data_IF_685369996395
#
_entry.id   IF_685369996395
#
_cell.length_a   1.000
_cell.length_b   1.000
_cell.length_c   1.000
_cell.angle_alpha   90.00
_cell.angle_beta   90.00
_cell.angle_gamma   90.00
#
_symmetry.space_group_name_H-M   'P 1'
#
loop_
_entity.id
_entity.type
_entity.pdbx_description
1 polymer ?
#
# COMPACT_ATOMS: atom_id res chain seq x y z
N UNK A 1 10.08 -39.72 19.88
CA UNK A 1 9.64 -39.09 18.69
C UNK A 1 8.15 -39.38 18.71
N UNK A 2 7.01 -38.39 19.25
CA UNK A 2 6.08 -38.19 19.10
C UNK A 2 5.21 -37.11 18.13
N UNK A 3 4.22 -37.98 18.01
CA UNK A 3 3.82 -38.19 16.59
C UNK A 3 3.02 -36.82 16.33
N UNK A 4 3.67 -35.34 15.43
CA UNK A 4 2.84 -34.32 15.19
C UNK A 4 1.60 -34.08 14.78
N UNK A 5 1.20 -35.07 14.67
CA UNK A 5 -0.34 -34.91 14.30
C UNK A 5 -1.58 -34.91 15.53
N UNK A 6 -0.99 -35.96 16.54
CA UNK A 6 -1.69 -36.01 17.79
C UNK A 6 -1.62 -34.85 18.85
N UNK A 7 -0.59 -34.03 18.34
CA UNK A 7 -0.57 -32.53 19.35
C UNK A 7 -1.14 -31.70 18.76
N UNK A 8 -1.46 -31.45 16.96
CA UNK A 8 -2.65 -30.47 16.59
C UNK A 8 -4.07 -31.25 16.98
N UNK A 9 -4.03 -32.66 16.78
CA UNK A 9 -5.39 -32.87 17.40
C UNK A 9 -5.91 -32.58 18.16
N UNK A 10 -4.90 -32.76 19.66
CA UNK A 10 -5.14 -32.13 20.95
C UNK A 10 -5.97 -30.62 20.99
N UNK A 11 -4.62 -29.85 20.24
CA UNK A 11 -5.23 -28.34 20.38
C UNK A 11 -6.38 -27.99 19.09
N UNK A 12 -6.78 -28.87 17.90
CA UNK A 12 -8.12 -28.44 17.91
C UNK A 12 -9.55 -28.86 19.14
N UNK A 13 -9.29 -30.05 19.60
CA UNK A 13 -10.00 -30.39 20.26
C UNK A 13 -9.91 -29.95 21.89
N UNK A 14 -8.78 -29.15 22.51
CA UNK A 14 -9.34 -27.87 23.41
C UNK A 14 -9.70 -26.83 22.88
N UNK A 15 -9.27 -26.45 22.01
CA UNK A 15 -9.95 -25.14 21.42
C UNK A 15 -11.58 -25.15 20.74
N UNK A 16 -12.01 -26.15 20.41
CA UNK A 16 -13.37 -27.40 20.19
C UNK A 16 -13.96 -27.06 21.75
N UNK A 17 -13.42 -27.65 22.58
CA UNK A 17 -14.02 -27.84 24.38
C UNK A 17 -14.46 -26.35 24.63
N UNK A 18 -12.93 -25.15 24.56
CA UNK A 18 -13.23 -24.22 24.83
C UNK A 18 -14.07 -23.30 24.59
N UNK A 19 -14.52 -23.40 23.20
CA UNK A 19 -15.35 -22.76 22.64
C UNK A 19 -16.73 -23.27 22.90
N UNK A 20 -16.99 -24.57 23.21
CA UNK A 20 -18.07 -25.01 23.40
C UNK A 20 -18.60 -25.26 25.54
N UNK A 21 -17.53 -24.72 25.81
CA UNK A 21 -17.93 -24.02 27.15
C UNK A 21 -18.36 -22.83 27.48
N UNK A 22 -17.99 -21.74 26.55
CA UNK A 22 -18.59 -20.59 26.26
C UNK A 22 -20.15 -20.60 26.03
N UNK A 23 -21.09 -19.64 26.83
CA UNK A 23 -22.00 -19.90 26.89
C UNK A 23 -22.76 -19.50 25.39
N UNK A 24 -23.52 -19.66 24.49
CA UNK A 24 -24.30 -19.22 23.55
C UNK A 24 -24.34 -18.02 22.89
N UNK A 25 -24.42 -17.56 23.95
CA UNK A 25 -24.84 -15.25 23.89
C UNK A 25 -22.66 -15.37 23.78
N UNK A 26 -22.01 -15.89 24.36
CA UNK A 26 -20.69 -15.56 24.27
C UNK A 26 -20.12 -15.70 22.69
N UNK A 27 -20.83 -17.02 22.11
CA UNK A 27 -20.03 -17.20 20.90
C UNK A 27 -21.02 -16.61 20.23
N UNK A 28 -22.49 -16.19 19.72
CA UNK A 28 -22.58 -14.71 19.28
C UNK A 28 -22.35 -14.14 18.93
N UNK A 29 -21.58 -13.24 20.07
CA UNK A 29 -21.68 -12.24 20.68
C UNK A 29 -20.36 -11.68 19.64
N UNK A 30 -19.37 -12.95 19.58
CA UNK A 30 -17.72 -13.39 18.94
C UNK A 30 -17.47 -13.17 17.65
N UNK A 31 -18.63 -14.09 17.00
CA UNK A 31 -18.98 -14.59 15.63
C UNK A 31 -19.41 -13.13 14.71
N UNK A 32 -20.67 -12.44 15.71
CA UNK A 32 -21.16 -11.14 15.12
C UNK A 32 -20.23 -10.33 15.03
N UNK A 33 -19.38 -10.05 15.82
CA UNK A 33 -18.97 -9.11 15.96
C UNK A 33 -17.66 -9.56 14.72
N UNK A 34 -17.09 -10.48 14.91
CA UNK A 34 -15.87 -10.91 13.66
C UNK A 34 -17.13 -10.12 11.87
N UNK A 35 -18.29 -11.20 11.81
CA UNK A 35 -18.97 -10.90 10.55
C UNK A 35 -19.29 -9.29 10.58
N UNK A 36 -19.50 -8.65 11.37
CA UNK A 36 -19.40 -6.60 11.95
C UNK A 36 -18.20 -6.02 11.34
N UNK A 37 -17.07 -6.71 11.87
CA UNK A 37 -15.79 -5.92 11.37
C UNK A 37 -15.09 -6.24 10.38
N UNK A 38 -15.59 -7.58 9.57
CA UNK A 38 -15.40 -8.05 7.96
C UNK A 38 -16.09 -7.24 7.01
N UNK A 39 -17.61 -6.87 7.43
CA UNK A 39 -18.23 -6.11 6.34
C UNK A 39 -17.96 -4.60 6.65
N UNK A 40 -17.23 -4.29 7.39
CA UNK A 40 -16.90 -2.96 8.12
C UNK A 40 -15.30 -2.83 6.63
N UNK A 41 -14.38 -3.24 6.97
CA UNK A 41 -13.35 -3.39 6.95
C UNK A 41 -12.72 -4.66 5.90
N UNK A 42 -13.30 -5.24 5.29
CA UNK A 42 -13.40 -6.50 3.78
C UNK A 42 -12.06 -6.65 4.01
N UNK A 43 -11.23 -7.13 5.27
CA UNK A 43 -10.40 -7.94 4.80
C UNK A 43 -10.11 -8.71 3.44
N UNK A 44 -8.64 -8.75 2.45
CA UNK A 44 -8.62 -9.43 1.57
C UNK A 44 -9.66 -10.75 1.08
N UNK A 45 -9.35 -11.73 2.06
CA UNK A 45 -10.04 -12.87 2.27
C UNK A 45 -11.65 -12.94 2.09
N UNK A 46 -12.23 -12.16 2.88
CA UNK A 46 -14.16 -12.03 2.13
C UNK A 46 -13.93 -11.17 0.92
N UNK A 47 -12.89 -10.29 0.40
CA UNK A 47 -12.97 -10.26 -0.86
C UNK A 47 -12.38 -11.15 -1.90
N UNK A 48 -12.22 -12.38 -1.57
CA UNK A 48 -11.36 -13.26 -2.60
C UNK A 48 -12.70 -14.09 -2.79
N UNK A 49 -13.54 -14.22 -1.46
CA UNK A 49 -14.35 -15.17 -1.16
C UNK A 49 -15.81 -14.48 -2.22
N UNK A 50 -15.76 -12.89 -2.46
CA UNK A 50 -16.60 -12.67 -2.88
C UNK A 50 -17.94 -11.76 -2.19
N UNK A 51 -17.81 -12.03 -1.05
CA UNK A 51 -18.97 -11.48 0.23
C UNK A 51 -18.43 -9.90 0.69
N UNK A 52 -18.63 -9.28 -0.37
CA UNK A 52 -18.55 -7.90 -0.36
C UNK A 52 -19.86 -7.34 -0.65
N UNK A 53 -20.30 -5.98 0.25
CA UNK A 53 -21.57 -5.49 0.05
C UNK A 53 -21.64 -4.92 -2.03
N UNK A 54 -20.42 -4.88 -2.35
CA UNK A 54 -20.30 -4.36 -3.71
C UNK A 54 -20.79 -5.87 -4.70
N UNK A 55 -20.49 -7.13 -4.28
CA UNK A 55 -20.99 -8.11 -4.98
C UNK A 55 -22.51 -8.56 -4.91
N UNK A 56 -22.84 -8.86 -3.64
CA UNK A 56 -24.26 -8.77 -2.91
C UNK A 56 -25.02 -7.77 -3.98
N UNK A 57 -24.91 -6.65 -4.02
CA UNK A 57 -25.26 -5.68 -4.42
C UNK A 57 -25.54 -5.24 -6.12
N UNK A 58 -24.71 -6.17 -6.93
CA UNK A 58 -23.77 -5.50 -8.11
C UNK A 58 -24.65 -5.81 -9.23
N UNK A 59 -25.72 -6.51 -9.05
CA UNK A 59 -26.93 -6.05 -9.93
C UNK A 59 -28.08 -4.51 -9.58
N UNK A 60 -27.36 -3.67 -8.35
CA UNK A 60 -28.43 -2.48 -8.98
C UNK A 60 -27.14 -1.45 -8.46
N UNK A 61 -25.68 -1.58 -8.47
CA UNK A 61 -25.05 -1.09 -8.22
C UNK A 61 -24.71 -0.66 -10.09
N UNK A 62 -24.78 -1.97 -10.79
CA UNK A 62 -24.01 -1.70 -12.60
C UNK A 62 -22.48 -1.74 -12.01
N UNK A 63 -22.32 -1.58 -13.50
CA UNK A 63 -20.64 -1.25 -13.60
C UNK A 63 -20.09 -0.08 -13.22
N UNK A 64 -18.70 0.06 -12.72
CA UNK A 64 -18.17 0.86 -12.66
C UNK A 64 -17.52 1.34 -13.69
N UNK A 65 -17.07 0.76 -14.69
CA UNK A 65 -16.31 1.06 -15.64
C UNK A 65 -17.53 2.04 -16.39
N UNK A 66 -18.42 1.59 -16.78
CA UNK A 66 -19.48 2.45 -17.08
C UNK A 66 -20.32 3.46 -16.87
N UNK A 67 -20.72 3.76 -15.70
CA UNK A 67 -20.98 4.88 -14.75
C UNK A 67 -20.12 4.94 -13.71
N UNK A 68 -18.91 5.46 -13.62
CA UNK A 68 -17.87 5.43 -12.42
C UNK A 68 -18.61 6.58 -11.14
N UNK A 69 -18.99 7.68 -11.35
CA UNK A 69 -19.94 8.33 -10.08
C UNK A 69 -20.90 7.79 -9.83
N UNK A 70 -21.76 7.62 -10.47
CA UNK A 70 -22.94 6.54 -9.81
C UNK A 70 -23.09 5.43 -9.41
N UNK A 71 -22.38 4.59 -9.72
CA UNK A 71 -21.75 3.25 -9.39
C UNK A 71 -21.10 4.06 -7.78
N UNK A 72 -20.85 4.95 -7.93
CA UNK A 72 -20.24 5.30 -6.35
C UNK A 72 -20.94 5.66 -5.03
N UNK A 73 -21.88 6.59 -5.68
CA UNK A 73 -23.28 7.54 -5.59
C UNK A 73 -24.06 6.20 -4.89
N UNK A 74 -24.71 4.91 -5.49
CA UNK A 74 -25.09 3.83 -5.20
C UNK A 74 -24.57 3.09 -4.02
N UNK A 75 -22.48 2.76 -4.62
CA UNK A 75 -22.06 2.32 -3.35
C UNK A 75 -22.29 2.78 -1.92
N UNK A 76 -21.58 3.98 -1.65
CA UNK A 76 -22.12 4.89 -0.74
C UNK A 76 -23.37 4.74 0.29
N UNK A 77 -24.24 4.48 -0.68
CA UNK A 77 -25.58 4.73 -0.33
C UNK A 77 -26.11 3.43 0.53
N UNK A 78 -25.38 2.23 -0.32
CA UNK A 78 -25.80 0.95 0.23
C UNK A 78 -25.12 0.92 1.45
N UNK A 79 -23.75 0.98 1.58
CA UNK A 79 -22.74 1.15 2.67
C UNK A 79 -23.38 1.94 3.70
N UNK A 80 -24.13 2.54 3.67
CA UNK A 80 -24.60 3.82 5.20
C UNK A 80 -25.73 2.97 5.17
N UNK A 81 -26.67 2.01 4.02
CA UNK A 81 -27.86 1.29 4.58
C UNK A 81 -27.72 0.12 5.45
N UNK A 82 -26.38 -0.34 4.50
CA UNK A 82 -26.11 -2.01 5.07
C UNK A 82 -25.58 -1.48 6.63
N UNK A 83 -24.63 -1.17 6.90
CA UNK A 83 -24.22 -0.55 8.04
C UNK A 83 -25.28 -0.25 9.38
N UNK A 84 -25.44 0.59 8.86
CA UNK A 84 -26.48 1.37 10.03
C UNK A 84 -27.96 0.28 10.22
N UNK A 85 -27.95 -1.17 9.44
CA UNK A 85 -28.76 -1.88 10.32
C UNK A 85 -27.53 -3.04 10.87
N UNK A 86 -26.82 -3.05 10.93
CA UNK A 86 -25.74 -3.81 11.64
C UNK A 86 -26.28 -4.36 13.46
N UNK A 87 -26.50 -3.33 13.97
CA UNK A 87 -26.83 -2.52 15.37
C UNK A 87 -28.29 -3.55 15.45
N UNK A 88 -29.05 -3.78 14.97
CA UNK A 88 -30.56 -4.01 14.98
C UNK A 88 -30.71 -5.14 14.33
N UNK A 89 -29.60 -5.99 13.35
CA UNK A 89 -29.35 -7.47 13.19
C UNK A 89 -28.87 -7.79 14.50
N UNK A 90 -28.07 -6.89 15.30
CA UNK A 90 -27.34 -7.81 16.26
C UNK A 90 -28.79 -7.98 17.78
N UNK A 91 -29.13 -7.28 17.48
CA UNK A 91 -30.45 -7.28 18.71
C UNK A 91 -31.72 -8.31 18.57
N UNK A 92 -31.75 -8.17 16.95
CA UNK A 92 -32.59 -9.41 16.49
C UNK A 92 -31.77 -11.31 16.57
N UNK A 93 -30.47 -10.91 15.79
CA UNK A 93 -30.08 -12.36 16.36
C UNK A 93 -30.04 -12.31 17.62
N UNK A 94 -29.15 -11.67 18.68
CA UNK A 94 -29.31 -12.09 20.19
C UNK A 94 -30.81 -12.40 20.49
N UNK A 95 -31.97 -12.07 20.56
CA UNK A 95 -32.80 -12.24 20.87
C UNK A 95 -33.16 -13.50 20.36
N UNK A 96 -33.33 -13.85 19.21
CA UNK A 96 -33.12 -15.92 18.98
C UNK A 96 -32.19 -16.82 19.60
N UNK A 97 -30.64 -15.90 19.93
CA UNK A 97 -29.95 -16.91 21.00
C UNK A 97 -30.39 -17.20 22.23
N UNK A 98 -30.57 -15.93 22.83
CA UNK A 98 -31.05 -15.93 24.32
C UNK A 98 -32.26 -15.68 24.68
N UNK A 99 -33.48 -16.11 24.47
CA UNK A 99 -34.57 -15.90 25.10
C UNK A 99 -34.98 -15.74 26.16
N UNK A 100 -34.37 -16.12 27.25
CA UNK A 100 -34.28 -15.62 28.59
C UNK A 100 -34.28 -14.33 28.47
N UNK A 101 -33.48 -13.32 27.89
CA UNK A 101 -33.49 -11.81 27.87
C UNK A 101 -34.70 -11.37 27.27
N UNK A 102 -35.69 -11.86 26.98
CA UNK A 102 -37.29 -11.17 26.53
C UNK A 102 -37.24 -10.26 25.47
N UNK A 103 -35.96 -10.28 24.59
CA UNK A 103 -35.82 -8.78 23.98
C UNK A 103 -37.43 -8.77 22.78
N UNK A 104 -38.21 -9.66 22.50
CA UNK A 104 -39.14 -9.37 21.55
C UNK A 104 -40.21 -9.32 22.12
N UNK A 105 -39.83 -9.23 23.80
CA UNK A 105 -41.33 -8.91 24.68
C UNK A 105 -40.90 -7.31 25.10
N UNK A 106 -41.60 -6.54 24.87
CA UNK A 106 -41.49 -5.12 24.89
C UNK A 106 -41.75 -4.90 26.37
N UNK A 107 -42.85 -5.44 27.14
CA UNK A 107 -43.07 -5.33 28.49
C UNK A 107 -41.71 -6.07 29.52
N UNK A 108 -41.36 -6.74 29.23
CA UNK A 108 -40.63 -7.80 29.98
C UNK A 108 -39.01 -7.14 29.56
N UNK A 109 -38.88 -6.65 28.81
CA UNK A 109 -37.18 -6.06 28.05
C UNK A 109 -36.70 -4.71 29.50
N UNK A 110 -35.59 -5.70 29.94
CA UNK A 110 -34.59 -4.43 30.33
C UNK A 110 -34.28 -3.04 29.68
N UNK A 111 -34.41 -2.43 30.38
CA UNK A 111 -34.03 -0.75 29.81
C UNK A 111 -32.84 -0.48 29.08
N UNK A 112 -32.09 -1.31 29.21
CA UNK A 112 -30.48 -0.89 28.40
C UNK A 112 -31.01 -1.56 27.22
N UNK A 113 -32.11 -2.80 27.01
CA UNK A 113 -31.76 -3.25 25.70
C UNK A 113 -32.80 -2.65 25.05
N UNK A 114 -33.96 -1.84 25.90
CA UNK A 114 -35.28 -0.93 25.13
C UNK A 114 -34.08 -0.06 24.45
N UNK A 115 -33.47 0.71 25.26
CA UNK A 115 -32.25 2.00 24.88
C UNK A 115 -31.62 1.62 23.66
N UNK A 116 -30.85 0.30 23.55
CA UNK A 116 -30.19 -0.12 22.49
C UNK A 116 -31.03 -0.25 21.24
N UNK A 117 -32.06 -0.94 21.56
CA UNK A 117 -33.34 -1.16 20.37
C UNK A 117 -33.74 0.77 19.77
N UNK A 118 -34.33 1.10 20.95
CA UNK A 118 -34.39 2.63 20.29
C UNK A 118 -33.02 3.43 19.08
N UNK A 119 -32.11 3.30 19.68
CA UNK A 119 -30.82 4.04 19.05
C UNK A 119 -30.96 2.89 17.95
N UNK A 120 -30.93 1.67 17.64
CA UNK A 120 -30.27 0.99 16.55
C UNK A 120 -31.89 1.21 15.56
N UNK A 121 -32.78 1.19 16.23
CA UNK A 121 -33.97 1.76 14.88
C UNK A 121 -34.18 3.20 14.56
N UNK A 122 -33.58 4.38 15.43
CA UNK A 122 -33.22 5.30 14.96
C UNK A 122 -32.33 5.34 14.16
N UNK A 123 -31.23 5.54 14.15
CA UNK A 123 -29.78 5.08 12.87
C UNK A 123 -30.22 4.74 11.74
N UNK A 124 -30.73 3.11 11.75
CA UNK A 124 -31.41 2.77 10.61
C UNK A 124 -32.64 3.91 9.63
N UNK A 125 -33.66 3.96 10.71
CA UNK A 125 -34.59 4.74 9.83
C UNK A 125 -34.09 6.53 9.39
N UNK A 126 -32.91 7.16 10.34
CA UNK A 126 -32.41 8.22 9.70
C UNK A 126 -31.62 7.47 8.49
N UNK A 127 -31.08 6.53 7.99
CA UNK A 127 -29.76 6.01 6.85
C UNK A 127 -31.06 6.17 5.84
N UNK A 128 -32.14 5.56 5.91
CA UNK A 128 -33.00 5.32 4.93
C UNK A 128 -33.59 6.63 4.42
N UNK A 129 -34.60 7.41 5.34
CA UNK A 129 -34.50 8.70 5.44
C UNK A 129 -33.81 9.33 4.32
N UNK A 130 -32.27 9.75 4.69
CA UNK A 130 -31.54 9.92 4.23
C UNK A 130 -31.05 10.02 2.48
N UNK A 131 -31.12 8.03 2.71
CA UNK A 131 -31.53 7.51 0.88
C UNK A 131 -32.49 8.12 0.36
N UNK A 132 -33.40 8.27 0.59
CA UNK A 132 -34.72 8.52 0.24
C UNK A 132 -34.83 9.82 -0.13
N UNK A 133 -34.20 10.77 0.73
CA UNK A 133 -34.14 12.25 0.31
C UNK A 133 -33.11 12.75 -0.64
N UNK A 134 -31.72 11.89 -1.39
CA UNK A 134 -31.03 11.64 -2.36
C UNK A 134 -31.34 10.51 -3.20
N UNK A 135 -32.26 9.86 -3.29
CA UNK A 135 -33.03 9.33 -4.05
C UNK A 135 -33.97 10.09 -4.88
N UNK A 136 -34.78 10.94 -3.80
CA UNK A 136 -36.02 11.91 -4.54
C UNK A 136 -35.52 13.59 -5.12
N UNK A 137 -34.06 13.93 -4.68
CA UNK A 137 -33.65 14.98 -5.42
C UNK A 137 -32.72 14.23 -6.64
N UNK A 138 -33.10 12.95 -7.19
CA UNK A 138 -32.13 12.74 -8.42
C UNK A 138 -30.38 12.96 -7.66
N UNK A 139 -30.10 12.67 -6.72
CA UNK A 139 -28.95 12.51 -5.77
C UNK A 139 -28.05 14.04 -5.61
N UNK A 140 -28.95 15.32 -6.74
CA UNK A 140 -28.66 16.35 -5.99
C UNK A 140 -27.71 16.64 -5.07
N UNK A 141 -28.51 16.26 -3.94
CA UNK A 141 -28.55 16.42 -2.58
C UNK A 141 -26.82 15.62 -1.92
N UNK A 142 -26.71 14.70 -2.62
CA UNK A 142 -25.73 13.61 -2.37
C UNK A 142 -24.59 14.04 -1.94
N UNK A 143 -23.61 13.82 -1.36
CA UNK A 143 -22.10 14.81 -0.80
C UNK A 143 -21.50 14.57 -1.72
N UNK A 144 -21.01 13.43 -2.63
CA UNK A 144 -20.55 13.42 -4.10
C UNK A 144 -21.06 14.24 -4.83
N UNK A 145 -22.40 14.25 -5.48
CA UNK A 145 -23.06 15.10 -6.42
C UNK A 145 -22.72 16.95 -5.88
N UNK A 146 -22.48 17.12 -4.96
CA UNK A 146 -22.11 18.25 -4.38
C UNK A 146 -20.47 18.48 -4.37
N UNK A 147 -19.94 17.94 -4.00
CA UNK A 147 -18.96 17.92 -4.22
C UNK A 147 -18.13 18.06 -5.77
N UNK A 148 -18.83 17.59 -6.26
CA UNK A 148 -18.57 17.49 -8.01
C UNK A 148 -18.93 18.82 -8.28
N UNK A 149 -20.20 19.47 -7.57
CA UNK A 149 -20.47 20.99 -8.20
C UNK A 149 -19.40 21.91 -8.35
N UNK A 150 -18.57 21.81 -7.29
CA UNK A 150 -17.60 22.52 -7.20
C UNK A 150 -16.75 22.85 -8.49
N UNK A 151 -16.33 21.72 -9.29
CA UNK A 151 -15.30 21.52 -9.99
C UNK A 151 -16.28 22.11 -11.78
N UNK A 152 -17.34 22.35 -11.98
CA UNK A 152 -17.66 23.09 -13.37
C UNK A 152 -19.47 23.41 -12.84
N UNK A 153 -19.90 24.17 -13.90
CA UNK A 153 -21.25 23.95 -14.20
C UNK A 153 -22.62 23.39 -13.78
N UNK A 154 -22.05 22.33 -13.61
CA UNK A 154 -23.11 21.17 -13.17
C UNK A 154 -22.09 19.99 -12.47
N UNK A 155 -23.06 19.71 -11.55
CA UNK A 155 -21.73 18.00 -11.05
C UNK A 155 -22.07 17.09 -12.34
N UNK A 156 -23.63 17.27 -13.12
CA UNK A 156 -23.69 16.13 -13.82
C UNK A 156 -22.94 16.15 -14.96
N UNK A 157 -22.29 17.36 -15.65
CA UNK A 157 -21.24 17.73 -16.91
C UNK A 157 -19.90 17.03 -16.29
N UNK A 158 -19.60 17.40 -15.22
CA UNK A 158 -17.93 16.47 -14.18
C UNK A 158 -18.17 15.49 -14.59
N UNK A 159 -19.20 14.80 -14.23
CA UNK A 159 -19.42 13.41 -14.16
C UNK A 159 -19.57 13.02 -15.66
N UNK A 160 -19.73 13.46 -16.29
CA UNK A 160 -19.93 12.72 -17.86
C UNK A 160 -18.01 12.95 -17.98
N UNK A 161 -17.71 14.35 -18.03
CA UNK A 161 -16.32 14.09 -18.34
C UNK A 161 -15.45 12.94 -17.84
N UNK A 162 -15.49 12.79 -16.35
CA UNK A 162 -14.95 11.68 -15.41
C UNK A 162 -15.18 10.34 -16.29
N UNK A 163 -16.49 10.14 -16.66
CA UNK A 163 -16.91 8.84 -17.08
C UNK A 163 -15.91 8.79 -18.22
N UNK A 164 -16.21 9.11 -19.39
CA UNK A 164 -15.80 9.24 -20.47
C UNK A 164 -13.88 9.26 -20.46
N UNK A 165 -13.51 9.91 -19.70
CA UNK A 165 -12.11 9.36 -19.25
C UNK A 165 -11.74 8.52 -18.59
N UNK A 166 -12.56 7.84 -17.55
CA UNK A 166 -12.32 6.22 -16.49
C UNK A 166 -12.42 5.44 -17.62
N UNK A 167 -13.42 5.18 -18.66
CA UNK A 167 -13.06 3.97 -19.87
C UNK A 167 -11.93 4.09 -20.62
N UNK A 168 -10.74 5.07 -20.34
CA UNK A 168 -9.63 5.09 -21.27
C UNK A 168 -8.96 4.10 -21.05
N UNK A 169 -8.24 3.02 -21.54
CA UNK A 169 -7.37 2.05 -20.88
C UNK A 169 -5.76 2.82 -20.09
N UNK A 170 -5.30 4.22 -20.80
CA UNK A 170 -5.01 4.92 -20.33
C UNK A 170 -4.48 5.75 -18.90
N UNK A 171 -5.67 5.05 -18.00
CA UNK A 171 -5.38 5.01 -16.73
C UNK A 171 -4.78 4.53 -15.62
N UNK A 172 -3.72 5.47 -14.58
CA UNK A 172 -3.16 4.79 -13.54
C UNK A 172 -4.02 4.61 -12.35
N UNK A 173 -3.63 3.33 -11.90
CA UNK A 173 -4.40 2.62 -10.64
C UNK A 173 -3.59 1.96 -9.51
N UNK A 174 -3.67 2.37 -7.96
CA UNK A 174 -3.01 2.24 -7.05
C UNK A 174 -4.05 2.22 -6.14
N UNK A 175 -3.59 1.15 -5.11
CA UNK A 175 -4.28 0.78 -3.83
C UNK A 175 -5.02 -0.11 -4.04
N UNK A 176 -5.20 -0.97 -2.32
CA UNK A 176 -6.12 -1.81 -2.10
C UNK A 176 -7.47 -1.44 -2.77
N UNK A 177 -8.48 -2.61 -3.24
CA UNK A 177 -9.43 -3.19 -3.57
C UNK A 177 -10.61 -2.31 -2.65
N UNK A 178 -11.44 -1.57 -3.10
CA UNK A 178 -12.07 -0.55 -1.91
C UNK A 178 -11.70 0.97 -1.53
N UNK A 179 -10.38 1.04 -1.42
CA UNK A 179 -9.48 2.23 -1.68
C UNK A 179 -8.84 2.60 -2.81
N UNK A 180 -9.32 2.67 -4.00
CA UNK A 180 -8.21 2.94 -5.23
C UNK A 180 -8.50 4.23 -5.37
N UNK A 181 -7.37 4.91 -5.95
CA UNK A 181 -6.87 6.21 -6.41
C UNK A 181 -6.95 5.88 -7.92
N UNK A 182 -7.30 6.77 -8.65
CA UNK A 182 -7.15 6.73 -10.05
C UNK A 182 -6.84 7.92 -10.33
N UNK A 183 -5.88 7.79 -11.68
CA UNK A 183 -5.61 9.06 -12.32
C UNK A 183 -5.60 9.03 -13.91
N UNK A 184 -6.39 9.97 -13.90
CA UNK A 184 -6.91 10.00 -15.59
C UNK A 184 -6.16 11.17 -16.08
N UNK A 185 -6.29 11.75 -17.31
CA UNK A 185 -5.55 12.65 -18.15
C UNK A 185 -6.24 14.00 -17.26
N UNK A 186 -6.89 14.24 -17.03
CA UNK A 186 -7.62 15.66 -15.86
C UNK A 186 -8.18 15.38 -14.77
N UNK A 187 -8.55 14.29 -14.11
CA UNK A 187 -8.94 14.35 -12.67
C UNK A 187 -7.85 13.29 -11.84
N UNK A 188 -7.49 13.31 -10.73
CA UNK A 188 -7.33 12.28 -9.29
C UNK A 188 -8.62 12.14 -8.72
N UNK A 189 -8.70 10.85 -8.52
CA UNK A 189 -10.14 10.27 -7.29
C UNK A 189 -9.36 9.17 -7.18
N UNK A 190 -9.68 9.51 -5.68
CA UNK A 190 -9.30 8.61 -4.71
C UNK A 190 -11.15 8.03 -3.81
N UNK A 191 -11.21 6.84 -3.91
CA UNK A 191 -12.59 5.83 -3.76
C UNK A 191 -12.04 5.74 -2.16
N UNK A 192 -13.33 5.45 -1.38
CA UNK A 192 -13.44 5.01 -0.19
C UNK A 192 -14.65 4.19 -0.21
N UNK A 193 -15.08 3.14 1.06
CA UNK A 193 -16.22 3.12 1.06
C UNK A 193 -17.71 3.98 1.39
N UNK A 194 -17.31 5.22 1.84
CA UNK A 194 -18.42 6.37 2.37
C UNK A 194 -18.26 7.59 1.88
N UNK A 195 -16.69 7.84 0.83
CA UNK A 195 -16.49 9.08 0.21
C UNK A 195 -15.54 8.62 -0.89
N UNK A 196 -16.23 9.92 -2.16
CA UNK A 196 -15.19 9.52 -3.17
C UNK A 196 -14.66 11.31 -2.98
N UNK A 197 -13.10 11.23 -3.33
CA UNK A 197 -12.53 12.72 -3.35
C UNK A 197 -12.63 12.43 -4.53
N UNK A 198 -12.25 13.98 -4.99
CA UNK A 198 -12.01 14.10 -6.56
C UNK A 198 -11.22 16.13 -6.74
N UNK A 199 -10.42 15.81 -7.77
CA UNK A 199 -9.50 16.86 -7.89
C UNK A 199 -9.32 17.01 -9.24
N UNK A 200 -9.35 18.06 -9.65
CA UNK A 200 -8.82 18.33 -10.98
C UNK A 200 -7.30 18.87 -11.29
N UNK A 201 -6.60 18.10 -11.99
CA UNK A 201 -5.04 17.87 -12.16
C UNK A 201 -4.65 19.64 -12.51
N UNK A 202 -5.45 20.59 -13.54
CA UNK A 202 -5.31 21.68 -13.27
C UNK A 202 -4.98 22.67 -12.23
N UNK A 203 -6.30 22.54 -11.33
CA UNK A 203 -6.60 22.74 -9.93
C UNK A 203 -5.81 22.62 -8.70
N UNK A 204 -4.91 21.35 -8.84
CA UNK A 204 -4.20 21.04 -7.57
C UNK A 204 -2.66 20.81 -7.31
N UNK A 205 -1.86 20.65 -6.86
CA UNK A 205 -0.54 20.11 -6.75
C UNK A 205 -0.49 19.25 -5.82
N UNK A 206 0.39 18.29 -6.12
CA UNK A 206 0.56 17.28 -5.12
C UNK A 206 2.44 17.84 -4.11
N UNK A 207 1.90 17.02 -2.85
CA UNK A 207 2.81 17.10 -1.98
C UNK A 207 3.56 16.23 -1.40
N UNK A 208 4.96 15.76 -1.93
CA UNK A 208 5.00 14.57 -1.22
C UNK A 208 5.44 14.73 0.56
N UNK A 209 4.52 13.84 1.51
CA UNK A 209 4.29 14.13 3.00
C UNK A 209 5.57 13.34 3.82
N UNK A 210 5.56 11.76 3.45
CA UNK A 210 6.32 10.79 4.37
C UNK A 210 6.77 10.01 3.21
N UNK A 211 7.63 8.96 3.80
CA UNK A 211 8.28 7.60 3.15
C UNK A 211 8.34 6.73 4.28
N UNK A 212 7.53 5.57 3.94
CA UNK A 212 7.44 4.65 5.04
C UNK A 212 8.34 3.33 4.69
N UNK A 213 9.11 2.46 5.36
CA UNK A 213 9.58 1.28 4.91
C UNK A 213 9.21 0.04 5.71
N UNK A 214 8.23 -0.55 5.42
CA UNK A 214 8.16 -1.97 5.72
C UNK A 214 8.78 -2.70 5.78
N UNK A 215 9.55 -3.87 6.69
CA UNK A 215 10.26 -4.43 6.02
C UNK A 215 9.57 -6.16 5.77
N UNK A 216 8.16 -6.05 5.68
CA UNK A 216 7.75 -7.09 5.34
C UNK A 216 5.95 -6.36 5.14
N UNK A 217 5.49 -6.84 3.58
CA UNK A 217 4.84 -6.81 2.90
C UNK A 217 3.43 -7.69 2.86
N UNK A 218 2.51 -7.57 2.97
CA UNK A 218 1.39 -8.52 2.84
C UNK A 218 1.98 -9.57 1.62
N UNK A 219 1.95 -8.82 0.40
CA UNK A 219 2.04 -9.01 -1.20
C UNK A 219 3.68 -9.47 -1.74
N UNK A 220 4.96 -8.89 -0.78
CA UNK A 220 5.85 -9.66 -1.38
C UNK A 220 6.87 -9.42 0.11
N UNK A 221 8.03 -10.43 0.49
CA UNK A 221 8.96 -10.83 1.34
C UNK A 221 9.88 -9.59 0.75
N UNK A 222 9.98 -9.41 0.44
CA UNK A 222 11.04 -8.04 0.24
C UNK A 222 10.81 -6.49 0.80
N UNK A 223 11.22 -5.69 1.75
CA UNK A 223 10.75 -4.32 2.44
C UNK A 223 10.21 -3.58 1.42
N UNK A 224 8.94 -3.18 1.24
CA UNK A 224 7.89 -2.15 0.66
C UNK A 224 8.34 -1.40 0.99
N UNK A 225 8.77 0.03 0.11
CA UNK A 225 8.31 0.86 0.51
C UNK A 225 7.62 1.75 0.46
N UNK A 226 6.52 2.79 1.12
CA UNK A 226 5.56 3.61 0.25
C UNK A 226 5.28 4.69 0.78
N UNK A 227 5.09 5.61 -0.49
CA UNK A 227 5.20 7.02 -0.74
C UNK A 227 3.47 7.38 -0.27
N UNK A 228 3.41 8.36 0.68
CA UNK A 228 2.34 9.26 0.95
C UNK A 228 2.39 10.53 -0.14
N UNK A 229 1.65 10.91 -0.69
CA UNK A 229 1.68 12.54 -1.08
C UNK A 229 0.25 12.39 -0.76
N UNK A 230 0.39 14.26 -0.62
CA UNK A 230 -1.34 14.64 -0.23
C UNK A 230 -1.56 15.65 -1.39
N UNK A 231 -2.63 15.62 -1.79
CA UNK A 231 -3.26 16.04 -3.17
C UNK A 231 -4.22 17.47 -2.27
N UNK A 232 -3.44 18.63 -2.85
CA UNK A 232 -3.83 19.97 -2.13
C UNK A 232 -4.58 20.66 -3.47
N UNK A 233 -5.66 20.99 -3.33
CA UNK A 233 -6.84 21.81 -4.38
C UNK A 233 -6.46 23.17 -3.72
N UNK A 234 -6.34 23.66 -5.06
CA UNK A 234 -6.68 25.31 -5.14
C UNK A 234 -7.89 25.92 -4.91
N UNK A 235 -8.97 24.82 -4.93
CA UNK A 235 -10.18 25.18 -4.76
C UNK A 235 -10.54 24.95 -3.12
N UNK A 236 -10.77 26.06 -2.48
CA UNK A 236 -10.90 25.63 -0.70
C UNK A 236 -12.45 24.48 -0.47
N UNK A 237 -13.12 25.07 -1.08
CA UNK A 237 -14.67 24.46 -1.04
C UNK A 237 -13.86 22.74 -1.48
N UNK A 238 -12.65 21.81 -2.21
CA UNK A 238 -12.52 20.52 -2.20
C UNK A 238 -11.36 20.53 -0.98
N UNK A 239 -11.88 19.46 0.15
CA UNK A 239 -10.95 19.57 0.91
C UNK A 239 -9.71 18.23 0.79
N UNK A 240 -8.44 18.35 0.79
CA UNK A 240 -6.90 17.97 0.91
C UNK A 240 -6.89 16.62 1.26
N UNK A 241 -6.35 15.57 0.10
CA UNK A 241 -6.36 14.29 0.42
C UNK A 241 -5.35 13.42 0.12
N UNK A 242 -5.02 12.14 1.21
CA UNK A 242 -3.75 11.49 0.52
C UNK A 242 -4.03 10.65 -0.17
N UNK A 243 -2.61 10.09 -0.96
CA UNK A 243 -2.58 8.92 -1.79
C UNK A 243 -1.65 8.20 -1.41
N UNK A 244 -1.61 7.00 -0.76
CA UNK A 244 -0.40 6.11 -0.57
C UNK A 244 -0.66 5.06 -1.46
N UNK A 245 0.64 5.25 -2.57
CA UNK A 245 1.49 3.89 -3.26
C UNK A 245 2.76 3.56 -2.86
N UNK A 246 3.18 2.13 -3.54
CA UNK A 246 4.39 2.00 -3.61
C UNK A 246 5.45 2.72 -4.26
N UNK A 247 6.68 2.50 -3.91
CA UNK A 247 7.88 3.55 -4.22
C UNK A 247 7.87 2.96 -6.03
N UNK A 248 7.78 1.72 -5.99
CA UNK A 248 7.99 1.60 -7.80
C UNK A 248 6.82 2.15 -8.10
N UNK A 249 5.45 2.25 -8.27
CA UNK A 249 4.68 2.70 -9.01
C UNK A 249 4.41 4.44 -8.80
N UNK A 250 5.50 4.70 -7.97
CA UNK A 250 5.44 6.46 -8.14
C UNK A 250 6.12 6.86 -9.31
N UNK A 251 7.17 6.10 -9.99
CA UNK A 251 7.02 6.62 -11.74
C UNK A 251 6.03 6.80 -12.53
N UNK A 252 5.38 6.07 -12.61
CA UNK A 252 4.41 6.04 -13.50
C UNK A 252 3.37 6.86 -12.96
N UNK A 253 2.95 7.20 -11.61
CA UNK A 253 2.14 8.18 -10.74
C UNK A 253 2.67 9.31 -11.51
N UNK A 254 3.78 9.55 -11.07
CA UNK A 254 4.68 11.13 -11.92
C UNK A 254 4.38 11.17 -13.63
N UNK A 255 4.79 10.62 -14.17
CA UNK A 255 4.47 10.44 -15.73
C UNK A 255 2.72 10.34 -15.97
N UNK A 256 1.90 10.30 -15.23
CA UNK A 256 0.53 10.13 -15.47
C UNK A 256 0.47 11.55 -15.26
N UNK A 257 0.68 12.54 -13.67
CA UNK A 257 0.03 13.16 -13.36
C UNK A 257 0.61 14.50 -14.38
N UNK A 258 -0.06 15.46 -14.58
CA UNK A 258 0.38 16.81 -15.49
C UNK A 258 0.92 17.73 -14.36
N UNK A 259 0.20 17.43 -12.96
CA UNK A 259 0.22 18.83 -12.21
C UNK A 259 1.39 18.69 -11.25
N UNK A 260 2.50 20.11 -10.88
CA UNK A 260 3.64 19.56 -10.41
C UNK A 260 3.37 19.01 -8.93
N UNK A 261 4.98 18.00 -8.98
CA UNK A 261 5.34 17.26 -7.81
C UNK A 261 6.42 18.36 -6.64
N UNK A 262 6.05 18.70 -5.59
CA UNK A 262 6.17 19.23 -4.88
C UNK A 262 6.95 18.54 -4.21
N UNK A 263 8.54 18.37 -3.49
CA UNK A 263 9.25 17.58 -2.69
C UNK A 263 9.19 18.23 -1.38
N UNK A 264 8.86 17.68 -0.24
CA UNK A 264 8.85 18.54 0.84
C UNK A 264 10.49 18.30 0.88
N UNK A 265 11.32 18.86 1.69
CA UNK A 265 12.51 18.92 1.99
C UNK A 265 13.00 17.75 3.50
N UNK A 266 13.61 17.36 2.61
CA UNK A 266 13.99 15.82 3.45
C UNK A 266 13.36 14.65 3.05
N UNK A 267 12.52 14.20 2.15
CA UNK A 267 12.05 13.29 1.42
C UNK A 267 12.72 12.64 -0.04
N UNK A 268 13.85 11.57 0.41
CA UNK A 268 14.31 10.75 -0.62
C UNK A 268 13.56 9.39 -0.96
N UNK A 269 12.73 9.28 -2.17
CA UNK A 269 12.05 9.13 -3.00
C UNK A 269 13.46 7.35 -3.17
N UNK A 270 13.57 6.69 -2.67
CA UNK A 270 14.36 5.54 -3.08
C UNK A 270 13.56 4.54 -4.39
N UNK A 271 13.79 4.77 -5.57
CA UNK A 271 13.22 3.97 -6.46
C UNK A 271 13.77 2.95 -7.48
N UNK A 272 14.71 2.44 -7.22
CA UNK A 272 15.25 0.99 -7.39
C UNK A 272 15.97 0.10 -6.30
N UNK A 273 15.74 -1.48 -6.24
CA UNK A 273 16.64 -1.78 -5.60
C UNK A 273 18.26 -1.97 -5.63
N UNK A 274 18.38 -1.35 -6.52
CA UNK A 274 19.91 -1.14 -6.99
C UNK A 274 20.41 0.30 -6.63
N UNK A 275 19.12 0.76 -6.11
CA UNK A 275 19.94 2.34 -5.85
C UNK A 275 19.94 2.03 -4.21
N UNK A 276 18.79 1.53 -3.30
CA UNK A 276 19.01 0.46 -2.17
C UNK A 276 20.56 -0.07 -1.67
N UNK A 277 20.63 -0.78 -3.17
CA UNK A 277 22.52 -1.49 -2.69
C UNK A 277 23.47 -0.75 -2.88
N UNK A 278 23.13 0.46 -3.57
CA UNK A 278 24.55 1.04 -3.73
C UNK A 278 24.58 1.98 -2.64
N UNK A 279 23.69 2.77 -2.24
CA UNK A 279 23.93 3.26 -0.45
C UNK A 279 24.44 1.96 0.34
N UNK A 280 23.60 0.95 0.56
CA UNK A 280 24.55 -0.31 1.34
C UNK A 280 25.55 -0.28 1.17
N UNK A 281 26.08 -0.65 -0.09
CA UNK A 281 27.47 -0.86 -0.84
C UNK A 281 28.52 0.31 -0.29
N UNK A 282 27.75 1.41 -0.99
CA UNK A 282 29.21 2.76 -0.43
C UNK A 282 28.94 2.51 0.82
N UNK A 283 28.12 2.51 1.77
CA UNK A 283 28.40 2.63 3.29
C UNK A 283 29.29 1.43 3.76
N UNK A 284 29.54 0.01 3.56
CA UNK A 284 30.63 -1.21 3.68
C UNK A 284 31.79 -0.54 2.90
N UNK A 285 31.66 0.14 1.41
CA UNK A 285 32.77 0.29 0.88
C UNK A 285 33.44 1.47 1.38
N UNK A 286 32.98 2.09 2.26
CA UNK A 286 33.56 3.47 3.10
C UNK A 286 34.02 2.78 4.37
N UNK A 287 33.29 1.69 5.02
CA UNK A 287 34.13 1.23 5.87
C UNK A 287 34.87 0.18 5.98
N UNK A 288 35.62 0.08 4.17
CA UNK A 288 36.87 -0.70 4.81
C UNK A 288 37.86 0.18 4.37
N UNK A 289 39.04 -0.33 4.65
CA UNK A 289 40.52 0.38 5.26
C UNK A 289 40.54 0.71 3.79
N UNK A 290 41.69 2.26 3.58
CA UNK A 290 42.17 2.77 2.27
C UNK A 290 43.03 1.99 1.53
N UNK A 291 43.36 2.49 0.47
CA UNK A 291 44.75 1.70 -0.41
C UNK A 291 45.39 3.02 -0.81
N UNK A 292 47.01 3.12 0.05
CA UNK A 292 47.60 4.20 -0.51
C UNK A 292 48.66 3.97 -1.80
N UNK A 293 48.64 4.85 -2.86
CA UNK A 293 48.72 4.59 -4.01
C UNK A 293 50.67 4.56 -3.27
N UNK A 294 51.31 3.54 -4.06
CA UNK A 294 52.73 3.95 -3.93
C UNK A 294 53.10 5.07 -4.57
N UNK A 295 54.53 5.63 -3.78
CA UNK A 295 54.72 6.67 -4.39
C UNK A 295 55.46 7.08 -5.87
N UNK A 296 55.35 7.95 -6.71
CA UNK A 296 55.67 7.97 -7.81
C UNK A 296 54.81 7.16 -8.52
N UNK A 297 53.69 7.05 -8.12
CA UNK A 297 52.67 6.06 -9.18
C UNK A 297 51.90 7.54 -9.92
N UNK A 298 51.37 7.40 -11.21
CA UNK A 298 50.45 7.81 -11.83
C UNK A 298 49.14 8.32 -11.28
N UNK A 299 48.70 9.18 -11.30
CA UNK A 299 47.11 9.63 -10.84
C UNK A 299 46.43 8.51 -11.64
N UNK A 300 45.51 8.29 -11.06
CA UNK A 300 44.54 7.30 -11.32
C UNK A 300 43.14 8.34 -12.80
N UNK A 301 43.49 7.09 -14.12
CA UNK A 301 42.62 8.44 -14.84
C UNK A 301 41.31 8.44 -14.44
N UNK A 302 40.05 8.68 -15.63
CA UNK A 302 38.74 8.77 -15.02
C UNK A 302 38.33 7.51 -15.36
N UNK A 303 37.19 7.11 -14.35
CA UNK A 303 36.68 6.21 -14.13
C UNK A 303 35.85 5.03 -15.82
N UNK A 304 36.61 4.05 -16.46
CA UNK A 304 36.23 3.23 -17.72
C UNK A 304 34.76 3.00 -17.72
N UNK A 305 33.78 2.67 -16.48
CA UNK A 305 32.63 2.72 -16.64
C UNK A 305 31.89 3.68 -17.02
N UNK A 306 31.94 5.09 -16.31
CA UNK A 306 31.34 6.10 -16.86
C UNK A 306 31.95 7.33 -17.57
N UNK A 307 32.94 7.21 -17.48
CA UNK A 307 34.16 8.17 -18.22
C UNK A 307 34.10 9.40 -17.44
N UNK A 308 32.88 9.72 -16.68
CA UNK A 308 32.83 11.02 -15.99
C UNK A 308 33.49 11.37 -14.38
N UNK A 309 34.48 10.87 -13.32
CA UNK A 309 34.60 10.53 -12.77
C UNK A 309 35.65 9.83 -12.39
N UNK A 310 36.96 10.57 -12.01
CA UNK A 310 37.98 10.02 -11.21
C UNK A 310 38.08 8.47 -10.76
N UNK A 311 39.12 7.51 -10.95
CA UNK A 311 38.43 6.53 -11.10
C UNK A 311 39.07 6.23 -8.99
N UNK A 312 38.53 5.76 -8.18
CA UNK A 312 38.63 6.27 -6.28
C UNK A 312 38.84 4.60 -6.01
N UNK A 313 38.71 3.73 -6.86
CA UNK A 313 38.49 2.38 -5.81
C UNK A 313 39.61 1.35 -6.55
N UNK A 314 39.90 0.78 -5.74
CA UNK A 314 41.10 -1.06 -6.43
C UNK A 314 40.49 -1.94 -5.33
N UNK A 315 40.58 -2.93 -6.17
CA UNK A 315 40.34 -4.45 -5.63
C UNK A 315 41.30 -4.58 -4.87
N UNK A 316 41.59 -5.48 -3.30
CA UNK A 316 42.69 -5.36 -2.89
C UNK A 316 41.72 -6.86 -1.70
N UNK A 317 42.72 -7.85 -1.79
CA UNK A 317 42.22 -8.91 -1.01
C UNK A 317 42.10 -8.94 0.50
N UNK A 318 41.19 -8.90 1.27
CA UNK A 318 40.97 -8.63 2.17
C UNK A 318 40.03 -9.37 2.96
N UNK A 319 39.00 -10.20 2.17
CA UNK A 319 38.23 -11.12 2.79
C UNK A 319 39.07 -12.17 2.77
N UNK A 320 39.04 -13.16 4.12
CA UNK A 320 39.71 -14.22 4.27
C UNK A 320 41.08 -14.40 4.47
N UNK A 321 41.95 -15.26 5.25
CA UNK A 321 43.11 -15.48 5.20
C UNK A 321 43.76 -15.32 3.70
N UNK A 322 44.81 -14.98 3.43
CA UNK A 322 45.72 -14.85 2.02
C UNK A 322 45.71 -15.98 1.41
N UNK A 323 45.30 -17.30 1.90
CA UNK A 323 45.73 -18.65 1.36
C UNK A 323 44.23 -19.07 1.03
N UNK A 324 43.50 -18.83 1.66
CA UNK A 324 42.39 -19.21 1.77
C UNK A 324 41.13 -18.70 1.18
N UNK A 325 40.25 -19.30 0.39
CA UNK A 325 38.77 -18.57 0.06
C UNK A 325 38.77 -18.48 -1.04
N UNK A 326 37.58 -18.70 -1.58
CA UNK A 326 37.37 -17.82 -3.55
C UNK A 326 37.59 -16.76 -3.90
N UNK A 327 37.80 -15.80 -3.00
CA UNK A 327 38.98 -14.69 -3.23
C UNK A 327 40.12 -14.57 -3.72
N UNK A 328 40.58 -14.06 -4.71
CA UNK A 328 42.04 -13.72 -5.03
C UNK A 328 42.77 -12.81 -5.35
N UNK A 329 43.86 -11.76 -4.96
CA UNK A 329 44.48 -11.15 -5.72
C UNK A 329 44.26 -10.43 -6.86
N UNK A 330 43.42 -9.38 -6.88
CA UNK A 330 43.48 -8.39 -8.28
C UNK A 330 44.92 -7.48 -8.36
N UNK A 331 45.73 -7.45 -9.47
CA UNK A 331 46.38 -6.43 -9.73
C UNK A 331 46.36 -5.76 -10.54
N UNK A 332 45.13 -5.56 -11.28
CA UNK A 332 44.71 -4.22 -12.30
C UNK A 332 45.26 -3.29 -10.92
N UNK A 333 44.77 -1.88 -12.55
CA UNK A 333 45.25 -0.55 -12.11
C UNK A 333 43.84 0.07 -11.53
N UNK A 334 43.17 0.89 -10.66
CA UNK A 334 42.55 1.32 -9.96
C UNK A 334 41.85 2.66 -11.58
N UNK A 335 40.81 1.71 -12.12
CA UNK A 335 40.28 2.30 -13.03
C UNK A 335 38.60 2.38 -13.22
N UNK A 336 38.52 2.09 -11.75
CA UNK A 336 36.74 2.07 -11.60
C UNK A 336 36.78 3.35 -10.50
N UNK A 337 35.29 3.80 -10.72
CA UNK A 337 34.40 4.64 -9.44
C UNK A 337 34.11 3.68 -8.62
N UNK A 338 33.84 4.00 -7.09
CA UNK A 338 32.91 2.82 -6.25
C UNK A 338 31.34 2.98 -7.08
N UNK A 339 30.79 3.39 -7.71
CA UNK A 339 29.72 3.26 -7.93
C UNK A 339 29.20 2.39 -9.68
N UNK A 340 30.23 2.64 -10.37
CA UNK A 340 30.49 1.45 -11.28
C UNK A 340 30.58 0.30 -11.00
N UNK A 341 31.86 0.31 -9.81
CA UNK A 341 31.99 -1.27 -9.31
C UNK A 341 30.69 -2.09 -8.49
N UNK A 342 29.74 -0.92 -7.66
CA UNK A 342 28.74 -1.51 -7.46
C UNK A 342 27.08 -1.71 -8.55
N UNK A 343 27.55 -1.21 -9.40
CA UNK A 343 26.46 -1.32 -10.74
C UNK A 343 27.02 -2.67 -11.18
N UNK A 344 28.21 -2.84 -11.38
CA UNK A 344 29.13 -3.92 -11.87
C UNK A 344 28.76 -5.76 -10.85
N UNK A 345 29.21 -5.00 -9.86
CA UNK A 345 28.92 -6.27 -8.52
C UNK A 345 27.19 -6.34 -8.52
N UNK A 346 26.22 -5.86 -8.82
CA UNK A 346 25.32 -6.17 -8.39
C UNK A 346 24.83 -6.66 -10.16
N UNK A 347 25.27 -6.43 -10.91
CA UNK A 347 24.68 -7.34 -12.17
C UNK A 347 25.13 -8.89 -12.16
N UNK A 348 25.72 -9.00 -11.56
CA UNK A 348 26.41 -10.32 -10.95
C UNK A 348 25.74 -11.02 -9.91
N UNK A 349 25.01 -10.38 -9.37
CA UNK A 349 24.08 -11.46 -8.12
C UNK A 349 23.09 -11.84 -8.66
N UNK A 350 22.47 -12.80 -8.36
CA UNK A 350 21.46 -13.60 -8.10
C UNK A 350 20.26 -12.61 -8.21
N UNK A 351 19.64 -12.30 -9.59
CA UNK A 351 18.45 -10.89 -9.31
C UNK A 351 17.23 -11.73 -8.74
N UNK A 352 16.88 -13.11 -8.97
CA UNK A 352 15.46 -13.50 -7.62
C UNK A 352 15.59 -13.72 -6.06
N UNK A 353 17.50 -13.33 -5.39
CA UNK A 353 17.18 -12.89 -4.22
C UNK A 353 18.12 -12.45 -3.84
N UNK A 354 18.01 -11.14 -3.96
CA UNK A 354 18.31 -9.57 -3.46
C UNK A 354 19.11 -9.52 -2.09
N UNK A 355 18.28 -10.26 -1.13
CA UNK A 355 18.63 -10.37 0.20
C UNK A 355 19.88 -11.26 0.58
N UNK A 356 20.24 -11.97 -0.42
CA UNK A 356 21.81 -12.10 -0.40
C UNK A 356 23.00 -11.71 -1.27
N UNK A 357 22.98 -10.13 -1.77
CA UNK A 357 23.67 -9.59 -2.40
C UNK A 357 24.62 -8.99 -2.07
N UNK A 358 24.40 -8.66 -0.91
CA UNK A 358 25.63 -7.92 -0.22
C UNK A 358 27.13 -8.99 0.39
N UNK A 359 26.66 -10.14 0.83
CA UNK A 359 27.36 -11.33 1.05
C UNK A 359 27.78 -12.24 -0.34
N UNK A 360 27.39 -11.86 -1.32
CA UNK A 360 27.77 -12.27 -3.01
C UNK A 360 29.33 -11.99 -3.06
N UNK A 361 29.81 -12.68 -3.93
CA UNK A 361 30.63 -12.57 -5.23
C UNK A 361 30.64 -11.83 -6.53
N UNK A 362 31.82 -11.31 -7.17
CA UNK A 362 31.96 -11.03 -7.97
C UNK A 362 33.21 -11.14 -9.23
N UNK A 363 33.44 -11.21 -10.11
CA UNK A 363 34.54 -11.25 -11.02
C UNK A 363 35.23 -10.04 -10.85
N UNK A 364 36.09 -9.62 -11.23
CA UNK A 364 36.61 -7.98 -11.55
C UNK A 364 36.30 -7.57 -12.78
N UNK A 365 35.46 -6.64 -13.29
CA UNK A 365 35.23 -6.32 -14.62
C UNK A 365 36.57 -6.54 -15.64
N UNK A 366 37.78 -6.38 -15.19
CA UNK A 366 38.86 -6.18 -16.24
C UNK A 366 40.06 -7.37 -16.48
N UNK A 367 40.11 -8.19 -14.84
CA UNK A 367 41.02 -9.63 -15.46
C UNK A 367 39.89 -10.45 -14.96
N UNK A 368 38.93 -10.52 -14.28
CA UNK A 368 38.04 -11.97 -13.76
C UNK A 368 38.38 -11.87 -12.46
N UNK A 369 39.47 -11.37 -11.71
CA UNK A 369 39.95 -12.00 -10.42
C UNK A 369 38.37 -11.97 -9.59
N UNK A 370 38.41 -12.84 -8.59
CA UNK A 370 37.10 -12.84 -7.81
C UNK A 370 37.11 -12.22 -6.86
N UNK A 371 36.25 -11.32 -6.44
CA UNK A 371 36.54 -10.55 -5.28
C UNK A 371 35.28 -10.83 -4.76
N UNK A 372 35.32 -10.03 -3.38
CA UNK A 372 33.94 -9.63 -2.67
C UNK A 372 33.74 -8.52 -2.18
N UNK A 373 32.35 -8.06 -1.48
CA UNK A 373 32.59 -6.56 -1.24
C UNK A 373 33.41 -5.79 -0.10
N UNK A 374 34.44 -6.38 0.85
CA UNK A 374 35.30 -6.51 1.54
C UNK A 374 36.80 -6.24 0.96
N UNK A 375 36.56 -6.70 -0.23
CA UNK A 375 37.97 -6.44 -1.24
C UNK A 375 38.20 -5.49 -1.31
N UNK A 376 37.25 -4.14 -1.66
CA UNK A 376 37.06 -3.03 -2.32
C UNK A 376 37.02 -2.12 -1.10
N UNK A 377 38.79 -0.91 -2.02
CA UNK A 377 38.82 -0.26 -0.86
C UNK A 377 39.57 1.27 -1.85
N UNK A 378 38.62 2.57 -0.94
CA UNK A 378 38.76 3.61 -1.56
C UNK A 378 40.14 3.93 -1.83
N UNK A 379 40.83 4.71 -2.79
CA UNK A 379 41.98 5.38 -2.74
C UNK A 379 42.41 6.42 -2.22
N UNK A 380 43.76 5.96 -1.71
CA UNK A 380 44.11 7.51 -0.97
C UNK A 380 45.10 7.70 -1.93
N UNK A 381 45.68 9.48 -2.18
CA UNK A 381 47.16 9.86 -2.68
C UNK A 381 47.93 10.35 -1.61
#
# INVERSE_FOLDING_TARGET
MLNPYYEFGILIHEVTKGVLMASEEFVFVVVYFIITMCLLFTPTEFRAAGLTIENILSSWLGSEDMHFIYYHIKKTSANILVHSALPLGFYVGLGFVSPELNLFSPWLVSLPWLFFLCISIGMFAIAVSVFLLWKNSNWNSHPIAKSLGYHGSSWRAVTSSINVEFRRINKFQTGPPGRRTYVTDTWIIKTSPYRVWVAHQQDCHLNILKTEEHAVSHESSAGAQFVTLSVVSLNENIPDFDIRLNSIDYKDLKDKVSSPVLNARNVVIQQSMTERFLIAFRQQVDSNPTYSLPEGSPEPDNCIGCLQIQSNVKLIKRCDDLTTGNCVQCYCRPMWCCDCMCKWFASRQNQSRPETWLGGKSPCPTCRSVFCMLDISHITT
#
